data_IF_990657176211
#
_entry.id   IF_990657176211
#
_cell.length_a   1.000
_cell.length_b   1.000
_cell.length_c   1.000
_cell.angle_alpha   90.00
_cell.angle_beta   90.00
_cell.angle_gamma   90.00
#
_symmetry.space_group_name_H-M   'P 1'
#
loop_
_entity.id
_entity.type
_entity.pdbx_description
1 polymer ?
#
# COMPACT_ATOMS: atom_id res chain seq x y z
N UNK A 1 -0.35 -1.26 1.78
CA UNK A 1 -0.12 -1.38 2.34
C UNK A 1 -1.28 -2.02 3.31
N UNK A 2 -1.81 -2.40 4.28
CA UNK A 2 -2.30 -3.16 5.43
C UNK A 2 -2.71 -2.30 5.82
N UNK A 3 -3.92 -2.18 6.74
CA UNK A 3 -4.24 -1.04 8.09
C UNK A 3 -5.56 -2.26 8.89
N UNK A 4 -5.04 -1.75 10.14
CA UNK A 4 -6.12 -2.28 11.29
C UNK A 4 -6.74 -1.28 12.19
N UNK A 5 -7.57 -1.23 13.16
CA UNK A 5 -8.21 -0.28 14.06
C UNK A 5 -7.40 -0.10 14.99
N UNK A 6 -7.25 0.39 16.38
CA UNK A 6 -6.60 0.86 17.33
C UNK A 6 -7.63 1.46 18.14
N UNK A 7 -7.18 1.39 19.60
CA UNK A 7 -8.50 1.84 20.26
C UNK A 7 -9.50 2.22 20.57
N UNK A 8 -10.31 3.26 21.16
CA UNK A 8 -11.64 3.29 21.53
C UNK A 8 -12.10 3.91 20.04
N UNK A 9 -11.60 4.81 19.53
CA UNK A 9 -11.72 5.22 18.36
C UNK A 9 -11.81 4.46 16.77
N UNK A 10 -11.39 3.41 17.11
CA UNK A 10 -10.71 2.30 15.72
C UNK A 10 -10.25 3.43 14.49
N UNK A 11 -9.00 3.68 14.99
CA UNK A 11 -8.33 4.44 14.32
C UNK A 11 -7.52 3.68 13.73
N UNK A 12 -7.20 3.84 11.89
CA UNK A 12 -6.79 3.22 11.25
C UNK A 12 -5.13 3.01 11.20
N UNK A 13 -4.40 2.11 11.79
CA UNK A 13 -3.02 1.89 12.07
C UNK A 13 -2.31 1.14 10.88
N UNK A 14 -0.60 1.61 10.97
CA UNK A 14 -0.33 0.44 9.78
C UNK A 14 -0.10 -1.06 10.45
N UNK A 15 -0.36 -2.10 9.46
CA UNK A 15 0.08 -3.46 10.08
C UNK A 15 0.51 -4.23 9.39
N UNK A 16 0.35 -3.72 7.85
CA UNK A 16 1.38 -5.09 7.10
C UNK A 16 1.93 -3.97 6.24
N UNK A 17 3.64 -3.64 5.73
CA UNK A 17 3.78 -2.98 4.68
C UNK A 17 4.93 -3.59 3.96
N UNK A 18 4.04 -4.02 2.44
CA UNK A 18 4.77 -4.49 1.52
C UNK A 18 5.42 -3.81 0.38
N UNK A 19 6.54 -4.13 -0.15
CA UNK A 19 7.21 -3.17 -1.12
C UNK A 19 7.76 -4.33 -2.38
N UNK A 20 7.45 -4.16 -3.58
CA UNK A 20 8.04 -5.25 -4.78
C UNK A 20 8.90 -4.26 -5.47
N UNK A 21 9.84 -5.03 -5.88
CA UNK A 21 10.99 -4.83 -6.98
C UNK A 21 10.54 -4.14 -8.47
N UNK A 22 11.09 -3.95 -9.28
CA UNK A 22 10.76 -3.19 -10.59
C UNK A 22 10.55 -4.64 -11.82
N UNK A 23 11.12 -5.53 -11.20
CA UNK A 23 10.48 -6.97 -11.68
C UNK A 23 9.49 -7.55 -11.15
N UNK A 24 8.95 -6.77 -10.08
CA UNK A 24 7.44 -7.53 -9.75
C UNK A 24 8.06 -8.39 -8.01
N UNK A 25 9.36 -8.86 -8.07
CA UNK A 25 9.84 -10.02 -6.82
C UNK A 25 9.58 -8.75 -5.53
N UNK A 26 9.18 -10.00 -4.58
CA UNK A 26 9.12 -9.04 -3.22
C UNK A 26 10.47 -8.92 -2.62
N UNK A 27 10.34 -7.57 -2.59
CA UNK A 27 12.09 -7.11 -1.66
C UNK A 27 12.07 -6.78 -0.02
N UNK A 28 10.50 -6.29 0.15
CA UNK A 28 10.12 -6.23 1.39
C UNK A 28 8.63 -6.44 1.73
N UNK A 29 8.64 -7.30 3.19
CA UNK A 29 6.96 -7.52 3.22
C UNK A 29 7.29 -8.20 4.33
N UNK A 30 6.41 -7.05 5.97
CA UNK A 30 6.52 -7.21 6.95
C UNK A 30 5.33 -6.74 7.94
N UNK A 31 4.58 -7.72 8.49
CA UNK A 31 3.68 -7.01 9.83
C UNK A 31 4.31 -6.22 10.48
N UNK A 32 3.42 -5.35 11.29
CA UNK A 32 4.00 -3.97 11.74
C UNK A 32 3.09 -4.17 13.13
N UNK A 33 3.52 -4.13 14.48
CA UNK A 33 3.05 -4.34 15.52
C UNK A 33 2.28 -2.65 16.13
N UNK A 34 1.08 -2.42 15.86
CA UNK A 34 0.92 -0.86 16.38
C UNK A 34 1.17 -0.23 17.77
N UNK A 35 1.70 0.47 18.12
CA UNK A 35 1.71 1.08 19.73
C UNK A 35 0.42 0.39 20.77
N UNK A 36 -0.42 0.64 19.98
CA UNK A 36 -2.06 0.96 20.42
C UNK A 36 -2.68 -0.71 20.43
N UNK A 37 -3.28 -1.17 21.16
CA UNK A 37 -4.06 -2.37 21.12
C UNK A 37 -4.88 -2.87 19.82
N UNK A 38 -4.88 -3.13 18.60
CA UNK A 38 -5.61 -3.63 17.80
C UNK A 38 -7.15 -3.85 18.48
N UNK A 39 -7.86 -3.14 18.41
CA UNK A 39 -9.68 -3.24 18.62
C UNK A 39 -10.31 -3.93 17.36
N UNK A 40 -9.82 -4.05 16.05
CA UNK A 40 -10.48 -4.30 14.48
C UNK A 40 -9.27 -4.79 13.73
N UNK A 41 -9.17 -6.07 13.83
CA UNK A 41 -8.23 -6.65 12.48
C UNK A 41 -8.89 -6.09 10.95
N UNK A 42 -9.89 -5.34 11.17
CA UNK A 42 -10.27 -5.35 9.36
C UNK A 42 -10.11 -6.21 8.23
N UNK A 43 -10.14 -7.39 8.69
CA UNK A 43 -9.80 -8.80 7.63
C UNK A 43 -10.19 -8.59 6.61
N UNK A 44 -11.31 -8.31 6.52
CA UNK A 44 -12.13 -8.57 5.20
C UNK A 44 -11.48 -7.12 4.35
N UNK A 45 -11.11 -6.44 4.46
CA UNK A 45 -10.18 -5.34 3.82
C UNK A 45 -8.70 -5.30 3.66
N UNK A 46 -8.21 -5.68 5.10
CA UNK A 46 -6.36 -5.89 4.92
C UNK A 46 -6.22 -6.98 5.13
N UNK A 47 -6.89 -8.13 5.27
CA UNK A 47 -6.04 -9.53 5.00
C UNK A 47 -5.77 -10.29 6.87
N UNK A 48 -5.34 -9.40 7.68
CA UNK A 48 -5.03 -9.46 8.75
C UNK A 48 -6.05 -10.63 9.81
N UNK A 49 -4.71 -11.30 10.51
CA UNK A 49 -5.44 -12.00 11.34
C UNK A 49 -5.01 -11.95 12.94
N UNK A 50 -5.79 -12.21 13.70
CA UNK A 50 -5.08 -12.24 15.32
C UNK A 50 -4.03 -13.41 15.02
N UNK A 51 -4.31 -14.33 14.57
CA UNK A 51 -3.19 -15.12 15.05
C UNK A 51 -1.99 -15.02 13.97
N UNK A 52 -2.10 -14.32 13.04
CA UNK A 52 -0.87 -13.65 12.19
C UNK A 52 0.00 -12.82 13.28
N UNK A 53 -0.95 -12.09 13.85
CA UNK A 53 -0.17 -10.64 14.89
C UNK A 53 0.65 -11.57 15.74
N UNK A 54 0.02 -12.93 16.25
CA UNK A 54 0.58 -13.12 17.38
C UNK A 54 2.34 -13.23 17.43
N UNK A 55 2.51 -12.50 18.22
CA UNK A 55 4.20 -12.79 18.62
C UNK A 55 5.25 -11.68 17.25
N UNK A 56 4.37 -11.11 16.92
CA UNK A 56 4.86 -9.48 15.74
C UNK A 56 5.53 -8.71 17.16
N UNK A 57 6.89 -8.55 16.64
CA UNK A 57 7.34 -7.55 17.54
C UNK A 57 7.88 -6.47 16.65
N UNK A 58 8.26 -6.25 15.32
CA UNK A 58 8.30 -5.32 13.88
C UNK A 58 7.46 -4.27 14.81
N UNK A 59 8.21 -3.04 14.95
CA UNK A 59 7.80 -1.81 15.10
C UNK A 59 7.29 -0.89 13.94
N UNK A 60 6.96 0.40 14.05
CA UNK A 60 6.47 1.14 13.09
C UNK A 60 7.73 2.08 12.79
N UNK A 61 8.85 2.22 13.56
CA UNK A 61 10.23 2.61 13.76
C UNK A 61 11.31 1.87 13.40
N UNK A 62 10.79 0.09 13.52
CA UNK A 62 12.18 -0.32 12.28
C UNK A 62 11.53 -0.57 10.67
N UNK A 63 10.19 -0.70 10.59
CA UNK A 63 10.12 -0.65 9.37
C UNK A 63 10.96 0.98 8.86
N UNK A 64 10.54 1.82 9.42
CA UNK A 64 10.88 3.00 8.91
C UNK A 64 12.41 3.06 8.90
N UNK A 65 12.89 2.89 9.52
CA UNK A 65 14.40 2.56 9.15
C UNK A 65 15.30 1.73 8.35
N UNK A 66 14.58 0.46 8.17
CA UNK A 66 14.46 -0.51 7.17
C UNK A 66 14.25 0.32 6.03
N UNK A 67 12.86 0.97 5.59
CA UNK A 67 12.65 1.52 4.46
C UNK A 67 13.62 2.38 4.03
N UNK A 68 14.10 3.05 4.78
CA UNK A 68 15.23 4.31 4.43
C UNK A 68 16.54 3.69 3.99
N UNK A 69 16.71 2.70 4.70
CA UNK A 69 17.50 1.89 3.70
C UNK A 69 18.01 1.06 2.49
N UNK A 70 16.50 0.75 2.65
CA UNK A 70 16.03 0.26 1.10
C UNK A 70 15.42 1.42 -0.01
N UNK A 71 15.38 2.49 0.51
CA UNK A 71 14.38 3.50 -0.54
C UNK A 71 15.61 4.54 0.06
N UNK A 72 16.40 4.73 -1.54
CA UNK A 72 17.25 5.90 -2.07
C UNK A 72 16.42 6.84 -1.87
N UNK A 73 17.09 8.48 -2.23
CA UNK A 73 15.86 9.46 -1.91
C UNK A 73 15.95 9.59 -3.69
N UNK A 74 16.45 9.19 -4.64
CA UNK A 74 16.89 9.18 -6.18
C UNK A 74 15.69 7.99 -6.27
N UNK A 75 15.25 7.01 -5.90
CA UNK A 75 14.78 6.15 -5.84
C UNK A 75 12.63 6.50 -6.27
N UNK A 76 12.52 6.13 -7.01
CA UNK A 76 10.87 6.45 -7.66
C UNK A 76 9.77 5.41 -6.87
N UNK A 77 9.54 6.06 -5.97
CA UNK A 77 8.23 5.24 -5.44
C UNK A 77 6.52 5.13 -6.03
N UNK A 78 6.37 4.28 -6.53
CA UNK A 78 4.95 3.44 -7.22
C UNK A 78 4.06 3.00 -6.02
N UNK A 79 2.87 3.75 -6.53
CA UNK A 79 1.75 3.39 -5.36
C UNK A 79 0.15 3.93 -5.97
N UNK A 80 -0.85 3.76 -4.98
CA UNK A 80 -2.12 4.12 -5.00
C UNK A 80 -2.34 5.01 -4.45
N UNK A 81 -2.59 6.40 -4.05
CA UNK A 81 -2.92 6.82 -3.24
C UNK A 81 -1.94 7.32 -1.97
N UNK A 82 -0.28 7.30 -2.35
CA UNK A 82 0.81 7.10 -1.60
C UNK A 82 0.69 8.49 -0.61
N UNK A 83 -0.05 9.16 -0.77
CA UNK A 83 0.43 9.96 0.21
C UNK A 83 -0.65 9.85 1.59
N UNK A 84 -1.72 9.04 1.34
CA UNK A 84 -2.56 8.25 2.65
C UNK A 84 -1.15 6.92 3.25
N UNK A 85 -0.64 6.39 2.49
CA UNK A 85 0.59 5.35 2.81
C UNK A 85 1.53 6.10 3.37
N UNK A 86 2.30 7.24 3.06
CA UNK A 86 3.16 7.89 3.63
C UNK A 86 3.26 8.57 4.90
N UNK A 87 1.67 9.13 4.99
CA UNK A 87 1.51 9.64 6.30
C UNK A 87 1.16 8.62 7.20
N UNK A 88 0.69 7.70 6.99
CA UNK A 88 0.95 6.61 8.17
C UNK A 88 1.85 5.70 8.36
N UNK A 89 2.82 5.76 7.35
CA UNK A 89 4.84 5.45 7.66
C UNK A 89 5.33 6.45 8.60
N UNK A 90 4.58 7.81 8.44
CA UNK A 90 5.67 9.32 8.68
C UNK A 90 6.56 9.64 7.94
N UNK A 91 6.89 8.97 6.69
CA UNK A 91 8.08 9.17 5.78
C UNK A 91 7.39 10.56 4.73
N UNK A 92 8.67 11.11 4.40
CA UNK A 92 8.55 11.84 3.57
C UNK A 92 9.13 11.64 2.25
N UNK A 93 8.46 11.46 1.21
CA UNK A 93 9.28 10.82 -0.25
C UNK A 93 9.17 11.91 -1.46
N UNK A 94 10.33 12.74 -1.99
CA UNK A 94 9.78 13.48 -3.50
C UNK A 94 9.31 12.75 -4.72
N UNK A 95 9.58 11.69 -5.15
CA UNK A 95 10.08 11.23 -5.82
C UNK A 95 8.66 10.01 -5.99
N UNK A 96 7.84 10.49 -6.19
CA UNK A 96 6.29 9.25 -6.34
C UNK A 96 5.72 9.62 -7.65
N UNK A 97 5.22 8.37 -8.15
CA UNK A 97 4.34 8.16 -8.95
C UNK A 97 3.07 7.22 -8.89
N UNK A 98 2.07 8.26 -8.55
CA UNK A 98 0.68 7.77 -7.94
C UNK A 98 -0.43 7.41 -9.57
N UNK A 99 -0.56 6.20 -8.89
CA UNK A 99 -1.54 5.52 -10.30
C UNK A 99 -2.80 6.13 -10.29
N UNK A 100 -3.28 7.12 -8.76
CA UNK A 100 -4.69 7.98 -8.89
C UNK A 100 -3.89 9.39 -10.08
N UNK A 101 -3.02 9.44 -9.58
CA UNK A 101 -2.38 11.06 -10.91
C UNK A 101 -2.71 10.45 -12.12
N UNK A 102 -2.07 9.62 -12.45
CA UNK A 102 -1.90 8.77 -13.71
C UNK A 102 -3.38 8.03 -14.69
N UNK A 103 -4.29 7.97 -13.95
CA UNK A 103 -5.42 7.61 -13.74
C UNK A 103 -6.58 8.58 -13.16
N UNK A 104 -6.68 9.78 -14.07
CA UNK A 104 -7.24 10.70 -12.93
C UNK A 104 -9.15 10.33 -13.21
N UNK A 105 -9.57 10.76 -11.75
CA UNK A 105 -11.26 10.02 -11.98
C UNK A 105 -11.91 10.92 -13.12
N UNK A 106 -12.94 10.93 -13.82
CA UNK A 106 -13.72 11.92 -14.70
C UNK A 106 -14.64 12.66 -14.09
N UNK A 107 -14.69 12.83 -13.16
CA UNK A 107 -15.25 13.88 -12.28
C UNK A 107 -14.31 14.96 -11.38
N UNK A 108 -12.81 14.80 -11.47
CA UNK A 108 -11.84 15.13 -11.64
C UNK A 108 -11.96 15.05 -9.58
N UNK A 109 -11.21 16.34 -9.05
CA UNK A 109 -11.06 15.75 -7.49
C UNK A 109 -11.95 16.69 -6.69
N UNK A 110 -12.15 15.83 -5.90
CA UNK A 110 -11.59 15.28 -5.05
C UNK A 110 -11.49 13.76 -4.82
N UNK A 111 -12.43 13.22 -6.16
CA UNK A 111 -12.98 12.06 -6.66
C UNK A 111 -11.75 10.98 -7.19
N UNK A 112 -11.63 9.47 -6.81
CA UNK A 112 -10.39 9.22 -7.33
C UNK A 112 -11.14 7.45 -7.61
N UNK A 113 -10.08 6.95 -8.77
CA UNK A 113 -10.93 5.32 -8.97
C UNK A 113 -9.80 4.36 -7.97
N UNK A 114 -10.67 3.32 -7.42
CA UNK A 114 -10.23 2.55 -6.95
C UNK A 114 -8.92 1.67 -7.58
N UNK A 115 -8.08 1.26 -7.14
CA UNK A 115 -7.07 0.40 -7.77
C UNK A 115 -7.70 -1.30 -8.52
N UNK A 116 -8.92 -1.24 -8.05
CA UNK A 116 -9.41 -2.87 -8.55
C UNK A 116 -10.01 -2.26 -9.43
N UNK A 117 -10.79 -1.41 -9.54
CA UNK A 117 -11.64 -1.15 -10.94
C UNK A 117 -10.28 -0.21 -12.22
N UNK A 118 -9.15 0.17 -11.65
CA UNK A 118 -8.08 0.31 -13.03
C UNK A 118 -7.77 -1.01 -13.11
N UNK A 119 -7.37 -1.51 -12.61
CA UNK A 119 -6.85 -3.26 -12.85
C UNK A 119 -8.24 -3.94 -13.80
N UNK A 120 -9.40 -4.03 -13.48
CA UNK A 120 -10.47 -4.33 -13.97
C UNK A 120 -9.99 -3.70 -15.75
N UNK A 121 -9.92 -2.31 -15.24
CA UNK A 121 -10.37 -1.44 -16.94
C UNK A 121 -8.92 -1.64 -18.10
N UNK A 122 -8.11 -2.04 -17.64
CA UNK A 122 -6.62 -1.61 -17.81
C UNK A 122 -5.67 -2.74 -17.97
N UNK A 123 -5.93 -3.88 -17.51
CA UNK A 123 -5.02 -4.80 -16.93
C UNK A 123 -6.22 -6.27 -17.26
N UNK A 124 -7.22 -5.77 -17.08
CA UNK A 124 -8.62 -7.16 -17.52
C UNK A 124 -8.19 -8.30 -16.30
N UNK A 125 -7.81 -7.85 -15.07
CA UNK A 125 -7.95 -8.59 -13.72
C UNK A 125 -8.42 -8.12 -12.93
N UNK A 126 -9.16 -8.73 -12.31
CA UNK A 126 -9.75 -8.82 -11.05
C UNK A 126 -8.88 -9.02 -9.72
N UNK A 127 -8.56 -7.80 -9.04
CA UNK A 127 -8.25 -7.83 -7.21
C UNK A 127 -9.37 -7.35 -6.22
N UNK A 128 -8.60 -8.20 -4.81
CA UNK A 128 -9.03 -7.33 -4.20
C UNK A 128 -10.48 -7.93 -3.84
N UNK A 129 -11.06 -9.23 -4.90
CA UNK A 129 -12.33 -10.41 -4.73
C UNK A 129 -11.84 -11.18 -3.24
N UNK A 130 -12.21 -10.18 -2.35
CA UNK A 130 -12.03 -11.25 -0.65
C UNK A 130 -11.26 -10.38 -0.05
N UNK A 131 -10.26 -11.09 0.70
CA UNK A 131 -9.24 -9.72 1.35
C UNK A 131 -8.15 -9.49 0.36
N UNK A 132 -7.81 -7.86 0.99
CA UNK A 132 -6.60 -7.33 0.24
C UNK A 132 -5.43 -8.40 0.86
N UNK A 133 -4.71 -8.49 -0.30
CA UNK A 133 -2.96 -8.71 -0.70
C UNK A 133 -2.11 -7.54 -1.05
N UNK A 134 -1.52 -6.69 0.09
CA UNK A 134 -0.78 -5.89 -0.29
C UNK A 134 0.72 -6.29 -1.27
N UNK A 135 1.01 -7.75 -1.49
CA UNK A 135 1.98 -7.85 -2.23
C UNK A 135 1.24 -7.61 -3.82
N UNK A 136 0.15 -8.23 -4.05
CA UNK A 136 -0.42 -8.20 -5.28
C UNK A 136 -1.43 -6.78 -5.76
N UNK A 137 -1.47 -5.90 -4.59
CA UNK A 137 -1.87 -4.45 -4.76
C UNK A 137 -0.60 -3.83 -5.26
N UNK A 138 0.56 -3.99 -4.76
CA UNK A 138 1.71 -3.52 -5.41
C UNK A 138 2.29 -3.63 -6.39
N UNK A 139 2.20 -4.85 -6.80
CA UNK A 139 2.43 -5.54 -8.02
C UNK A 139 1.47 -5.02 -9.24
N UNK A 140 -0.03 -4.66 -8.71
CA UNK A 140 -0.77 -4.60 -9.62
C UNK A 140 -0.50 -2.87 -10.08
N UNK A 141 -0.68 -1.83 -9.21
CA UNK A 141 0.15 -0.47 -8.92
C UNK A 141 1.51 -0.36 -10.15
N UNK A 142 2.17 -1.16 -10.22
CA UNK A 142 3.70 -1.03 -10.81
C UNK A 142 3.57 -1.37 -12.31
N UNK A 143 2.33 -2.50 -12.08
CA UNK A 143 2.17 -2.43 -14.01
C UNK A 143 1.30 -1.48 -14.82
N UNK A 144 0.33 -0.91 -13.78
CA UNK A 144 -0.86 -0.06 -14.12
C UNK A 144 0.61 1.28 -14.59
N UNK A 145 1.33 1.68 -13.92
CA UNK A 145 2.43 2.58 -13.81
C UNK A 145 3.31 2.44 -15.19
N UNK A 146 3.61 0.65 -15.80
CA UNK A 146 4.67 0.61 -16.44
C UNK A 146 3.23 0.64 -18.09
N UNK A 147 2.24 0.13 -17.88
CA UNK A 147 1.41 0.21 -18.69
C UNK A 147 1.07 1.88 -19.13
N UNK A 148 0.87 2.85 -18.33
CA UNK A 148 1.20 4.50 -18.94
C UNK A 148 2.23 4.77 -19.39
N UNK A 149 3.30 4.07 -18.75
CA UNK A 149 4.69 4.63 -19.19
C UNK A 149 5.06 4.24 -20.68
N UNK A 150 4.67 2.74 -21.13
CA UNK A 150 4.83 2.53 -22.12
C UNK A 150 3.91 2.88 -23.38
N UNK A 151 2.45 2.75 -23.11
CA UNK A 151 1.67 3.56 -24.30
C UNK A 151 0.50 4.17 -23.84
N UNK A 152 0.83 5.00 -22.80
CA UNK A 152 -0.12 5.96 -22.64
C UNK A 152 0.29 7.06 -23.63
N UNK A 153 -0.57 8.25 -24.56
CA UNK A 153 -0.01 9.92 -24.67
C UNK A 153 0.50 10.48 -22.84
#
# INVERSE_FOLDING_TARGET
>A
MCYVGVGANERLELTRCSVVGPDGSVIYDKLVKPAEPITNYNTAHSGITEEQMRGVTTTLEDVQRELLELIACETIVVGHSLENDLKRLRLIHARCVDTVALYPHQRGPPYRTKLAHLTERYLARKIQEGSHDSVADARATLELAMLKFVFGP
#
